data_IF_783785081979
#
_entry.id   IF_783785081979
#
_cell.length_a   1.000
_cell.length_b   1.000
_cell.length_c   1.000
_cell.angle_alpha   90.00
_cell.angle_beta   90.00
_cell.angle_gamma   90.00
#
_symmetry.space_group_name_H-M   'P 1'
#
loop_
_entity.id
_entity.type
_entity.pdbx_description
1 polymer ?
#
# COMPACT_ATOMS: atom_id res chain seq x y z
N UNK A 1 3.12 18.39 -10.53
CA UNK A 1 3.02 19.18 -8.65
C UNK A 1 1.90 18.15 -7.92
N UNK A 2 1.68 17.20 -7.69
CA UNK A 2 0.50 16.00 -6.56
C UNK A 2 1.41 15.89 -5.47
N UNK A 3 2.74 15.28 -5.97
CA UNK A 3 3.71 14.69 -4.76
C UNK A 3 3.54 15.57 -3.55
N UNK A 4 4.28 17.06 -3.64
CA UNK A 4 3.81 17.75 -2.22
C UNK A 4 2.93 17.87 -1.73
N UNK A 5 2.13 18.36 -2.01
CA UNK A 5 0.25 18.00 -1.95
C UNK A 5 0.04 16.86 -0.74
N UNK A 6 0.38 15.58 -1.25
CA UNK A 6 0.43 14.40 -0.87
C UNK A 6 0.86 14.58 0.50
N UNK A 7 1.80 14.97 0.26
CA UNK A 7 3.36 14.90 1.46
C UNK A 7 2.37 16.16 2.68
N UNK A 8 2.05 17.19 2.09
CA UNK A 8 1.27 17.64 3.46
C UNK A 8 -0.11 17.61 3.67
N UNK A 9 -0.50 16.65 3.03
CA UNK A 9 -1.82 15.86 3.51
C UNK A 9 -1.66 15.01 4.69
N UNK A 10 -0.67 14.26 4.28
CA UNK A 10 0.56 13.24 5.12
C UNK A 10 0.91 13.78 6.47
N UNK A 11 1.31 15.02 6.61
CA UNK A 11 1.60 15.59 7.12
C UNK A 11 0.30 16.20 8.70
N UNK A 12 -0.27 16.55 8.10
CA UNK A 12 -1.89 17.50 8.36
C UNK A 12 -2.56 15.86 9.07
N UNK A 13 -2.91 14.76 8.51
CA UNK A 13 -3.39 13.88 8.89
C UNK A 13 -2.41 13.28 10.31
N UNK A 14 -0.98 13.50 10.28
CA UNK A 14 0.18 13.08 11.47
C UNK A 14 0.14 13.97 12.76
N UNK A 15 -0.64 14.99 12.05
CA UNK A 15 -0.76 16.08 13.25
C UNK A 15 -1.76 15.64 14.20
N UNK A 16 -2.89 15.05 13.91
CA UNK A 16 -3.97 14.84 14.33
C UNK A 16 -3.53 13.25 14.80
N UNK A 17 -2.76 12.44 14.61
CA UNK A 17 -2.68 11.34 15.21
C UNK A 17 -1.00 10.81 15.29
N UNK A 18 -0.27 11.32 16.44
CA UNK A 18 0.93 11.10 16.30
C UNK A 18 1.20 9.80 16.35
N UNK A 19 0.84 9.50 16.73
CA UNK A 19 1.20 7.76 17.16
C UNK A 19 1.19 6.41 15.52
N UNK A 20 0.37 7.65 14.93
CA UNK A 20 0.04 6.36 13.25
C UNK A 20 1.21 6.26 12.76
N UNK A 21 1.46 5.08 12.66
CA UNK A 21 2.51 4.62 11.35
C UNK A 21 2.34 5.27 9.81
N UNK A 22 3.19 4.87 8.90
CA UNK A 22 3.28 5.39 7.70
C UNK A 22 2.55 4.71 7.07
N UNK A 23 2.08 3.32 7.36
CA UNK A 23 1.07 2.70 6.89
C UNK A 23 -0.17 3.03 6.89
N UNK A 24 -0.36 3.21 8.70
CA UNK A 24 -1.85 3.68 9.31
C UNK A 24 -2.31 5.14 8.26
N UNK A 25 -0.93 5.72 7.90
CA UNK A 25 -1.46 7.38 7.38
C UNK A 25 -2.16 7.35 5.64
N UNK A 26 -1.37 6.31 5.14
CA UNK A 26 -1.30 6.34 3.80
C UNK A 26 -2.30 5.40 3.92
N UNK A 27 -3.01 4.23 4.28
CA UNK A 27 -4.60 3.61 4.36
C UNK A 27 -5.48 4.89 4.82
N UNK A 28 -5.32 5.58 5.57
CA UNK A 28 -6.64 7.03 5.78
C UNK A 28 -6.28 7.55 4.55
N UNK A 29 -5.72 7.38 3.60
CA UNK A 29 -5.74 8.70 2.61
C UNK A 29 -6.52 7.91 1.68
N UNK A 30 -5.51 7.02 1.47
CA UNK A 30 -6.30 5.80 0.30
C UNK A 30 -7.79 5.57 0.42
N UNK A 31 -8.40 5.12 1.64
CA UNK A 31 -9.48 4.63 1.98
C UNK A 31 -10.50 6.01 2.27
N UNK A 32 -10.13 6.75 2.23
CA UNK A 32 -11.35 8.35 2.30
C UNK A 32 -11.21 8.63 1.19
N UNK A 33 -10.40 8.64 -0.01
CA UNK A 33 -10.15 9.25 -1.52
C UNK A 33 -11.56 9.31 -1.78
N UNK A 34 -12.16 10.37 -2.41
CA UNK A 34 -12.87 10.56 -3.57
C UNK A 34 -13.18 9.33 -5.00
N UNK A 35 -13.84 8.45 -4.99
CA UNK A 35 -13.61 7.72 -6.64
C UNK A 35 -13.58 8.68 -7.33
N UNK A 36 -12.82 8.59 -8.93
CA UNK A 36 -12.93 9.28 -10.06
C UNK A 36 -13.38 8.61 -10.99
N UNK A 37 -13.56 9.14 -11.91
CA UNK A 37 -14.50 8.45 -12.91
C UNK A 37 -13.72 7.90 -14.16
N UNK A 38 -13.68 6.58 -13.84
CA UNK A 38 -13.19 5.93 -15.01
C UNK A 38 -12.78 5.91 -16.27
N UNK A 39 -14.67 6.40 -16.59
CA UNK A 39 -14.69 6.99 -18.16
C UNK A 39 -14.24 7.72 -18.93
N UNK A 40 -13.48 9.15 -18.12
CA UNK A 40 -12.72 10.20 -17.68
C UNK A 40 -11.10 9.63 -18.10
N UNK A 41 -10.79 8.37 -17.53
CA UNK A 41 -9.24 8.45 -17.06
C UNK A 41 -9.28 6.68 -17.85
N UNK A 42 -8.93 6.79 -18.64
CA UNK A 42 -8.84 5.02 -19.55
C UNK A 42 -7.48 4.17 -18.86
N UNK A 43 -6.75 4.66 -17.70
CA UNK A 43 -5.64 3.59 -16.96
C UNK A 43 -6.94 3.65 -15.77
N UNK A 44 -7.94 3.82 -15.06
CA UNK A 44 -8.86 3.69 -14.31
C UNK A 44 -7.60 3.92 -12.74
N UNK A 45 -7.59 2.75 -12.02
CA UNK A 45 -6.96 2.24 -10.50
C UNK A 45 -5.20 2.63 -11.00
N UNK A 46 -4.70 2.54 -12.21
CA UNK A 46 -3.75 2.29 -12.93
C UNK A 46 -3.39 3.68 -12.94
N UNK A 47 -3.96 4.74 -13.43
CA UNK A 47 -3.92 6.03 -13.60
C UNK A 47 -3.96 7.11 -12.18
N UNK A 48 -5.14 6.75 -11.00
CA UNK A 48 -5.69 7.37 -10.10
C UNK A 48 -5.13 6.81 -8.58
N UNK A 49 -4.89 5.56 -9.09
CA UNK A 49 -4.99 4.74 -7.34
C UNK A 49 -6.70 4.37 -6.63
N UNK A 50 -6.51 4.51 -5.69
CA UNK A 50 -7.61 4.39 -4.74
C UNK A 50 -8.56 6.20 -5.51
N UNK A 51 -7.95 7.33 -5.88
CA UNK A 51 -9.23 8.45 -6.55
C UNK A 51 -8.27 9.58 -5.77
N UNK A 52 -9.11 10.88 -5.71
CA UNK A 52 -8.93 12.23 -5.46
C UNK A 52 -8.67 12.19 -3.67
N UNK A 53 -7.67 12.64 -3.56
CA UNK A 53 -7.54 12.72 -1.61
C UNK A 53 -8.64 13.83 -1.01
N UNK A 54 -9.14 13.52 0.08
CA UNK A 54 -9.91 14.17 0.98
C UNK A 54 -9.64 14.27 2.30
N UNK A 55 -8.70 15.01 2.52
CA UNK A 55 -7.57 15.83 3.82
C UNK A 55 -8.53 15.45 4.85
N UNK A 56 -9.95 16.13 5.12
CA UNK A 56 -11.19 16.18 5.70
C UNK A 56 -11.55 14.82 6.32
N UNK A 57 -11.77 14.14 5.81
CA UNK A 57 -12.32 12.40 5.88
C UNK A 57 -11.02 11.99 6.44
N UNK A 58 -9.77 11.91 5.88
CA UNK A 58 -8.61 11.20 6.40
C UNK A 58 -8.15 11.22 7.89
N UNK A 59 -8.20 12.55 8.70
CA UNK A 59 -8.35 12.07 9.65
C UNK A 59 -9.30 11.31 10.81
N UNK A 60 -10.39 10.99 10.35
CA UNK A 60 -11.09 9.99 10.59
C UNK A 60 -11.63 8.50 10.16
N UNK A 61 -11.06 8.17 9.69
CA UNK A 61 -11.02 6.77 8.60
C UNK A 61 -11.98 5.87 9.04
N UNK A 62 -12.62 5.99 9.99
CA UNK A 62 -12.97 4.68 11.05
C UNK A 62 -11.74 3.72 11.15
N UNK A 63 -11.54 2.75 9.70
CA UNK A 63 -10.87 1.76 10.00
C UNK A 63 -9.32 2.15 9.43
N UNK A 64 -8.12 1.53 9.09
CA UNK A 64 -6.71 1.49 8.64
C UNK A 64 -6.50 0.38 8.19
N UNK A 65 -5.75 0.20 7.56
CA UNK A 65 -4.96 -1.24 6.79
C UNK A 65 -3.51 -1.09 7.29
N UNK A 66 -3.37 -1.38 8.95
CA UNK A 66 -1.90 -1.69 9.63
C UNK A 66 -0.93 -2.47 8.54
N UNK A 67 0.41 -1.96 8.21
CA UNK A 67 1.56 -2.41 8.15
C UNK A 67 2.80 -2.67 8.57
N UNK A 68 3.73 -4.02 8.75
CA UNK A 68 4.84 -3.20 9.97
C UNK A 68 5.78 -3.32 8.75
N UNK A 69 7.14 -2.69 9.29
CA UNK A 69 8.40 -3.25 8.20
C UNK A 69 8.38 -4.45 8.71
N UNK A 70 8.35 -5.45 9.46
CA UNK A 70 8.62 -7.41 8.93
C UNK A 70 7.55 -7.81 8.31
N UNK A 71 6.66 -6.94 7.63
CA UNK A 71 5.34 -7.51 6.42
C UNK A 71 5.98 -7.14 5.28
N UNK A 72 6.99 -5.77 5.03
CA UNK A 72 7.73 -5.24 3.69
C UNK A 72 8.60 -6.05 3.82
N UNK A 73 9.69 -6.49 4.84
CA UNK A 73 10.75 -7.53 4.65
C UNK A 73 10.13 -8.81 3.97
N UNK A 74 8.98 -9.67 4.50
CA UNK A 74 8.29 -10.48 4.24
C UNK A 74 7.94 -10.51 2.58
N UNK A 75 7.51 -9.68 2.34
CA UNK A 75 6.25 -9.53 1.14
C UNK A 75 7.85 -9.13 0.09
N UNK A 76 8.74 -8.37 0.33
CA UNK A 76 10.45 -8.36 -0.38
C UNK A 76 11.29 -9.48 -0.73
N UNK A 77 11.36 -10.30 0.52
CA UNK A 77 12.00 -11.60 0.23
C UNK A 77 11.04 -12.28 -0.78
N UNK A 78 10.09 -12.56 -1.18
CA UNK A 78 9.24 -13.26 -1.98
C UNK A 78 10.12 -13.10 -3.28
N UNK A 79 10.30 -11.99 -4.05
CA UNK A 79 10.39 -11.13 -5.37
C UNK A 79 11.47 -10.94 -5.27
N UNK A 80 12.46 -10.56 -4.16
CA UNK A 80 14.23 -10.20 -4.43
C UNK A 80 15.34 -10.92 -3.43
N UNK A 81 14.97 -12.46 -3.39
CA UNK A 81 15.68 -12.99 -2.05
C UNK A 81 17.39 -12.92 -2.24
N UNK A 82 17.53 -12.69 -3.84
CA UNK A 82 19.72 -12.80 -3.87
C UNK A 82 19.91 -11.58 -3.51
N UNK A 83 18.55 -10.66 -3.81
CA UNK A 83 19.44 -8.65 -3.56
C UNK A 83 19.05 -8.28 -2.28
N UNK A 84 17.88 -8.67 -1.63
CA UNK A 84 17.84 -8.30 -0.26
C UNK A 84 18.70 -8.38 0.63
N UNK A 85 19.08 -9.93 0.62
CA UNK A 85 20.58 -9.88 1.16
C UNK A 85 21.48 -9.56 1.40
N UNK A 86 21.91 -8.53 0.32
CA UNK A 86 23.11 -7.78 0.64
C UNK A 86 22.81 -5.99 1.55
N UNK A 87 21.61 -5.92 1.14
CA UNK A 87 20.88 -4.50 1.63
C UNK A 87 20.93 -4.43 2.94
N UNK A 88 20.81 -5.35 3.60
CA UNK A 88 20.39 -5.32 5.07
C UNK A 88 21.96 -5.29 5.66
N UNK A 89 21.99 -4.54 6.99
CA UNK A 89 22.97 -4.35 7.79
C UNK A 89 22.59 -5.12 8.80
N UNK A 90 23.43 -6.47 8.66
CA UNK A 90 23.42 -7.41 9.41
C UNK A 90 21.84 -8.26 10.85
N UNK A 91 20.64 -8.09 9.81
CA UNK A 91 19.46 -8.98 10.52
C UNK A 91 18.28 -9.54 9.99
N UNK A 92 18.19 -9.56 8.37
CA UNK A 92 17.23 -9.94 7.35
C UNK A 92 17.73 -11.19 6.56
N UNK A 93 17.96 -11.99 7.63
CA UNK A 93 18.18 -13.48 6.98
C UNK A 93 16.59 -13.94 6.68
N UNK A 94 16.55 -13.31 5.30
CA UNK A 94 15.28 -14.32 4.96
C UNK A 94 15.11 -15.85 5.37
N UNK A 95 14.42 -15.97 6.35
CA UNK A 95 14.56 -17.79 6.90
C UNK A 95 14.16 -18.43 6.06
N UNK A 96 15.89 -19.47 5.21
CA UNK A 96 15.63 -20.24 4.20
C UNK A 96 14.56 -21.71 4.52
N UNK A 97 13.67 -21.38 5.73
CA UNK A 97 12.28 -21.85 5.85
C UNK A 97 11.12 -21.76 4.67
N UNK A 98 10.90 -20.77 4.32
CA UNK A 98 10.15 -20.63 3.39
C UNK A 98 9.22 -19.38 4.01
N UNK A 99 9.02 -18.35 3.56
CA UNK A 99 8.14 -17.59 3.98
C UNK A 99 6.45 -17.92 3.81
N UNK A 100 5.95 -17.60 4.29
CA UNK A 100 4.32 -18.72 3.87
C UNK A 100 3.57 -17.25 3.64
N UNK A 101 4.02 -16.00 3.93
CA UNK A 101 3.04 -14.74 3.04
C UNK A 101 3.50 -14.69 1.65
N UNK A 102 2.12 -14.62 0.78
CA UNK A 102 2.53 -14.47 -0.89
C UNK A 102 2.19 -12.89 -0.42
N UNK A 103 3.05 -12.01 -1.92
CA UNK A 103 2.70 -10.58 -1.93
C UNK A 103 1.52 -10.52 -2.00
N UNK A 104 0.53 -11.03 -2.50
CA UNK A 104 -0.77 -10.59 -2.26
C UNK A 104 -1.46 -10.64 -1.27
N UNK A 105 -0.66 -11.05 0.16
CA UNK A 105 -1.41 -10.99 1.22
C UNK A 105 -0.81 -9.68 2.52
N UNK A 106 -0.13 -8.99 1.70
CA UNK A 106 0.21 -7.87 2.36
C UNK A 106 -1.27 -6.52 2.75
N UNK A 107 -1.10 -6.08 4.37
CA UNK A 107 -2.18 -5.63 4.66
C UNK A 107 -2.36 -4.05 3.86
N UNK A 108 -2.48 -4.35 2.58
CA UNK A 108 -2.71 -3.42 2.01
C UNK A 108 -4.05 -2.40 1.43
N UNK A 109 -4.32 -1.22 1.51
CA UNK A 109 -5.08 -0.85 1.47
C UNK A 109 -5.88 -0.79 -0.37
N UNK A 110 -5.91 -1.68 -0.72
CA UNK A 110 -6.13 -2.05 -2.47
C UNK A 110 -5.54 -3.14 -2.88
N UNK A 111 -6.42 -3.90 -3.64
CA UNK A 111 -6.38 -5.36 -4.01
C UNK A 111 -6.17 -5.41 -5.57
N UNK A 112 -4.87 -6.34 -6.22
CA UNK A 112 -4.78 -6.06 -7.59
C UNK A 112 -4.74 -7.89 -8.06
N UNK A 113 -4.61 -8.03 -8.78
CA UNK A 113 -4.39 -10.03 -9.56
C UNK A 113 -4.10 -10.08 -11.05
N UNK A 114 -2.99 -10.05 -11.33
CA UNK A 114 -2.98 -10.77 -12.57
C UNK A 114 -3.70 -11.88 -13.17
N UNK A 115 -4.56 -11.39 -14.29
CA UNK A 115 -4.99 -12.39 -14.87
C UNK A 115 -4.69 -12.56 -16.53
N UNK A 116 -4.75 -13.97 -17.14
CA UNK A 116 -4.37 -14.02 -18.66
C UNK A 116 -5.76 -13.41 -19.23
N UNK A 117 -5.51 -13.38 -20.51
CA UNK A 117 -6.57 -12.50 -21.35
C UNK A 117 -7.90 -13.58 -21.73
N UNK A 118 -9.43 -13.96 -21.69
CA UNK A 118 -9.83 -15.09 -22.21
C UNK A 118 -9.76 -16.69 -21.19
N UNK A 119 -9.29 -16.14 -19.87
CA UNK A 119 -9.62 -17.28 -18.99
C UNK A 119 -10.12 -16.72 -17.62
N UNK A 120 -11.58 -17.60 -17.52
CA UNK A 120 -11.96 -17.57 -16.20
C UNK A 120 -11.36 -17.86 -15.00
N UNK A 121 -11.28 -17.06 -14.08
CA UNK A 121 -10.78 -16.60 -12.83
C UNK A 121 -11.94 -16.90 -11.44
N UNK A 122 -11.12 -17.79 -10.91
CA UNK A 122 -11.64 -17.75 -9.59
C UNK A 122 -10.55 -18.16 -7.98
N UNK A 123 -10.93 -17.30 -7.42
CA UNK A 123 -10.40 -16.54 -6.14
C UNK A 123 -10.16 -17.78 -5.16
#
# INVERSE_FOLDING_TARGET
MSCPHVAGVAAYVKSFHPQWSPSAIKSAIMTTAFPMNASTSTGAEFAYGSGHINPSYAINPGLVYEAYKEDYIEMLCKYYIDMLCNVGDNMTVCHRGGVKVLPKDLNYPSMTTGVMADTSYTY
#
